data_IF_449809676359
#
_entry.id   IF_449809676359
#
_cell.length_a   1.000
_cell.length_b   1.000
_cell.length_c   1.000
_cell.angle_alpha   90.00
_cell.angle_beta   90.00
_cell.angle_gamma   90.00
#
_symmetry.space_group_name_H-M   'P 1'
#
loop_
_entity.id
_entity.type
_entity.pdbx_description
1 polymer ?
#
# COMPACT_ATOMS: atom_id res chain seq x y z
N UNK A 1 -4.73 28.60 -30.71
CA UNK A 1 -5.72 27.85 -29.92
C UNK A 1 -4.89 27.23 -28.21
N UNK A 2 -5.74 27.94 -26.90
CA UNK A 2 -5.26 27.86 -26.07
C UNK A 2 -5.95 26.31 -25.68
N UNK A 3 -5.40 25.67 -25.57
CA UNK A 3 -6.00 24.10 -24.51
C UNK A 3 -5.13 24.06 -23.27
N UNK A 4 -6.10 25.03 -22.84
CA UNK A 4 -5.70 24.95 -21.07
C UNK A 4 -6.48 23.75 -20.63
N UNK A 5 -5.87 22.50 -20.73
CA UNK A 5 -6.50 21.24 -20.05
C UNK A 5 -5.94 21.49 -18.70
N UNK A 6 -6.58 22.35 -17.81
CA UNK A 6 -7.00 22.49 -16.37
C UNK A 6 -7.06 20.70 -16.07
N UNK A 7 -5.73 20.01 -15.84
CA UNK A 7 -5.64 18.86 -15.29
C UNK A 7 -6.50 18.94 -13.88
N UNK A 8 -7.72 18.04 -14.41
CA UNK A 8 -8.14 17.59 -13.67
C UNK A 8 -7.87 17.27 -12.47
N UNK A 9 -8.17 17.18 -11.19
CA UNK A 9 -7.34 17.04 -9.97
C UNK A 9 -7.30 15.49 -10.01
N UNK A 10 -6.64 14.91 -9.38
CA UNK A 10 -6.64 12.97 -9.46
C UNK A 10 -7.90 12.77 -8.60
N UNK A 11 -9.21 11.70 -8.62
CA UNK A 11 -9.67 11.29 -7.53
C UNK A 11 -8.75 11.12 -6.19
N UNK A 12 -9.62 11.67 -4.93
CA UNK A 12 -8.82 11.27 -3.71
C UNK A 12 -8.43 9.73 -3.13
N UNK A 13 -7.58 9.34 -2.66
CA UNK A 13 -7.52 7.85 -2.46
C UNK A 13 -7.11 8.29 -1.07
N UNK A 14 -7.95 7.48 -0.19
CA UNK A 14 -7.80 7.01 0.92
C UNK A 14 -7.41 5.69 1.57
N UNK A 15 -5.85 5.63 2.20
CA UNK A 15 -5.34 4.30 1.81
C UNK A 15 -6.09 3.25 2.90
N UNK A 16 -6.30 3.64 3.76
CA UNK A 16 -7.18 2.92 5.07
C UNK A 16 -9.08 2.43 4.56
N UNK A 17 -8.96 2.79 3.32
CA UNK A 17 -10.50 3.16 3.00
C UNK A 17 -10.94 2.33 1.84
N UNK A 18 -10.38 3.01 0.42
CA UNK A 18 -10.36 2.55 -0.56
C UNK A 18 -9.59 1.51 -1.36
N UNK A 19 -8.85 0.61 0.08
CA UNK A 19 -8.15 -0.92 -0.44
C UNK A 19 -7.70 -1.44 0.40
N UNK A 20 -8.39 -2.70 -0.15
CA UNK A 20 -8.57 -4.13 1.01
C UNK A 20 -7.67 -4.43 1.90
N UNK A 21 -6.19 -3.80 1.24
CA UNK A 21 -4.77 -4.73 2.85
C UNK A 21 -4.90 -3.04 3.35
N UNK A 22 -5.19 -1.88 2.72
CA UNK A 22 -5.15 -0.84 3.99
C UNK A 22 -5.79 -1.04 4.35
N UNK A 23 -7.23 -1.45 4.34
CA UNK A 23 -8.34 -1.43 5.62
C UNK A 23 -8.11 -2.79 6.52
N UNK A 24 -7.06 -3.65 6.11
CA UNK A 24 -6.40 -4.76 6.95
C UNK A 24 -5.58 -4.39 7.57
N UNK A 25 -4.82 -3.65 7.03
CA UNK A 25 -3.81 -2.86 7.66
C UNK A 25 -4.18 -1.98 8.94
N UNK A 26 -5.73 -1.57 8.98
CA UNK A 26 -5.68 -0.10 9.57
C UNK A 26 -6.36 -0.73 10.80
N UNK A 27 -7.10 -1.77 11.00
CA UNK A 27 -7.91 -2.96 11.78
C UNK A 27 -6.45 -3.79 12.35
N UNK A 28 -5.52 -4.44 11.31
CA UNK A 28 -4.28 -4.47 12.58
C UNK A 28 -3.82 -3.38 13.21
N UNK A 29 -3.19 -2.55 12.72
CA UNK A 29 -2.70 -1.51 13.94
C UNK A 29 -3.51 -1.39 15.07
N UNK A 30 -5.09 -0.87 15.31
CA UNK A 30 -6.08 -0.53 16.13
C UNK A 30 -5.77 -2.08 16.85
N UNK A 31 -5.90 -3.10 16.86
CA UNK A 31 -5.96 -4.39 17.44
C UNK A 31 -4.67 -4.39 18.30
N UNK A 32 -3.89 -3.72 17.47
CA UNK A 32 -2.05 -3.65 18.56
C UNK A 32 -2.00 -2.11 19.00
N UNK A 33 -3.12 -1.33 19.00
CA UNK A 33 -3.07 -0.28 19.79
C UNK A 33 -3.14 1.30 19.15
N UNK A 34 -2.81 1.44 18.04
CA UNK A 34 -2.60 2.32 17.10
C UNK A 34 -3.91 2.65 16.79
N UNK A 35 -4.24 3.82 16.71
CA UNK A 35 -5.41 4.29 16.67
C UNK A 35 -5.51 4.59 15.02
N UNK A 36 -6.53 4.18 13.97
CA UNK A 36 -6.84 4.67 12.62
C UNK A 36 -6.55 6.00 12.27
N UNK A 37 -6.74 6.94 13.24
CA UNK A 37 -5.98 8.57 12.91
C UNK A 37 -4.48 8.94 12.72
N UNK A 38 -4.22 7.84 13.94
CA UNK A 38 -2.26 8.22 13.69
C UNK A 38 -1.90 7.65 12.81
N UNK A 39 -2.35 6.26 12.14
CA UNK A 39 -1.93 5.70 11.09
C UNK A 39 -2.11 6.46 9.82
N UNK A 40 -3.24 7.45 9.71
CA UNK A 40 -3.50 7.83 8.66
C UNK A 40 -2.73 8.74 8.44
N UNK A 41 -2.49 9.77 9.94
CA UNK A 41 -1.66 11.06 9.87
C UNK A 41 0.10 10.46 10.24
N UNK A 42 0.31 8.89 10.16
CA UNK A 42 1.84 8.49 9.65
C UNK A 42 2.12 8.36 8.29
N UNK A 43 0.56 7.85 7.30
CA UNK A 43 0.51 7.99 6.40
C UNK A 43 0.87 9.25 5.07
N UNK A 44 -0.29 9.99 5.85
CA UNK A 44 -0.38 11.55 5.18
C UNK A 44 0.51 12.03 4.98
N UNK A 45 1.91 11.78 5.79
CA UNK A 45 3.53 12.60 6.08
C UNK A 45 4.16 12.38 5.30
N UNK A 46 3.72 11.14 4.59
CA UNK A 46 4.83 11.33 2.64
C UNK A 46 5.01 12.38 2.04
N UNK A 47 3.45 13.09 2.37
CA UNK A 47 3.08 13.99 1.37
C UNK A 47 3.84 15.56 2.10
N UNK A 48 3.99 16.32 0.61
CA UNK A 48 4.41 17.90 1.12
C UNK A 48 3.42 18.33 1.64
N UNK A 49 3.80 19.57 2.64
CA UNK A 49 2.45 20.73 3.27
C UNK A 49 1.22 21.47 2.04
N UNK A 50 1.67 21.63 0.83
CA UNK A 50 0.94 21.99 0.08
C UNK A 50 0.26 20.92 -0.74
N UNK A 51 0.23 19.80 -0.35
CA UNK A 51 -0.28 18.14 -1.00
C UNK A 51 -1.66 17.51 0.36
N UNK A 52 -2.88 18.10 0.52
CA UNK A 52 -2.96 17.21 1.85
C UNK A 52 -3.52 15.61 1.70
N UNK A 53 -3.44 15.19 0.90
CA UNK A 53 -3.92 13.59 0.27
C UNK A 53 -3.25 13.37 -1.07
N UNK A 54 -3.42 12.00 -0.64
CA UNK A 54 -3.07 11.17 -1.67
C UNK A 54 -4.04 10.99 -3.19
N UNK A 55 -3.50 10.95 -4.42
CA UNK A 55 -4.48 10.61 -5.75
C UNK A 55 -4.76 9.43 -6.34
N UNK A 56 -5.27 8.27 -6.78
CA UNK A 56 -5.63 7.49 -7.32
C UNK A 56 -4.51 7.36 -8.42
N UNK A 57 -3.81 6.71 -9.23
CA UNK A 57 -2.68 6.94 -9.99
C UNK A 57 -4.22 6.78 -10.87
N UNK A 58 -3.84 7.33 -12.47
CA UNK A 58 -4.60 7.44 -13.44
C UNK A 58 -4.41 5.88 -14.10
N UNK A 59 -5.73 4.95 -14.38
CA UNK A 59 -6.09 4.30 -14.27
C UNK A 59 -5.28 3.33 -15.94
N UNK A 60 -4.81 4.04 -17.04
CA UNK A 60 -4.16 3.53 -18.36
C UNK A 60 -2.50 3.60 -17.86
N UNK A 61 -1.88 4.60 -16.77
CA UNK A 61 -0.89 4.12 -15.96
C UNK A 61 -0.23 3.61 -15.78
N UNK A 62 -1.27 3.29 -14.75
CA UNK A 62 -1.51 2.11 -13.35
C UNK A 62 -1.42 0.65 -13.96
N UNK A 63 -2.04 0.51 -14.88
CA UNK A 63 -1.93 -0.57 -16.00
C UNK A 63 -0.95 -0.76 -16.22
N UNK A 64 0.14 -0.18 -16.94
CA UNK A 64 1.26 -0.50 -17.58
C UNK A 64 2.33 -0.42 -16.53
N UNK A 65 2.18 0.09 -15.51
CA UNK A 65 3.50 -0.30 -14.27
C UNK A 65 2.93 -1.64 -13.37
N UNK A 66 1.75 -1.81 -13.55
CA UNK A 66 1.37 -3.35 -13.00
C UNK A 66 1.82 -4.58 -13.71
N UNK A 67 1.92 -4.11 -15.18
CA UNK A 67 2.64 -4.98 -16.26
C UNK A 67 4.43 -5.16 -16.06
N UNK A 68 4.93 -4.09 -15.72
CA UNK A 68 6.08 -4.15 -15.43
C UNK A 68 6.69 -4.28 -14.54
N UNK A 69 6.41 -3.26 -13.09
CA UNK A 69 7.12 -3.72 -11.76
C UNK A 69 7.07 -4.59 -11.57
N UNK A 70 6.38 -5.94 -11.27
CA UNK A 70 6.30 -7.31 -10.46
C UNK A 70 7.03 -7.97 -11.18
N UNK A 71 8.04 -7.81 -13.05
CA UNK A 71 9.16 -8.28 -13.52
C UNK A 71 10.17 -7.49 -12.42
N UNK A 72 10.17 -6.45 -12.36
CA UNK A 72 11.62 -5.99 -12.14
C UNK A 72 11.58 -6.28 -10.37
N UNK A 73 10.75 -6.13 -9.68
CA UNK A 73 10.39 -6.81 -8.29
C UNK A 73 10.75 -8.18 -7.94
N UNK A 74 9.83 -8.92 -8.59
CA UNK A 74 10.78 -10.39 -8.79
C UNK A 74 12.31 -10.69 -8.87
N UNK A 75 12.82 -9.83 -9.95
CA UNK A 75 14.22 -10.14 -9.96
C UNK A 75 14.50 -9.92 -9.07
N UNK A 76 14.60 -9.09 -8.34
CA UNK A 76 15.25 -8.36 -6.65
C UNK A 76 14.83 -9.49 -5.94
N UNK A 77 13.88 -10.02 -5.86
CA UNK A 77 13.20 -10.91 -4.54
C UNK A 77 14.26 -12.20 -4.56
N UNK A 78 13.97 -12.79 -5.98
CA UNK A 78 14.88 -13.64 -6.42
C UNK A 78 16.27 -13.83 -6.21
N UNK A 79 16.70 -12.52 -6.27
CA UNK A 79 18.07 -11.94 -5.75
C UNK A 79 18.70 -12.02 -4.09
N UNK A 80 17.16 -12.18 -3.65
CA UNK A 80 17.53 -11.86 -2.14
C UNK A 80 17.94 -10.49 -1.60
N UNK A 81 17.48 -9.42 -3.30
CA UNK A 81 17.86 -8.10 -2.71
C UNK A 81 16.85 -7.37 -2.32
N UNK A 82 16.33 -7.50 -1.27
CA UNK A 82 15.15 -6.72 -0.79
C UNK A 82 15.11 -4.84 -0.34
N UNK A 83 16.72 -4.73 -0.47
CA UNK A 83 16.80 -3.43 -0.31
C UNK A 83 16.12 -2.41 -1.79
N UNK A 84 16.57 -3.22 -2.75
CA UNK A 84 15.59 -2.64 -4.05
C UNK A 84 14.49 -2.93 -4.17
N UNK A 85 14.19 -3.53 -3.79
CA UNK A 85 12.60 -3.77 -3.34
C UNK A 85 11.76 -2.38 -2.39
N UNK A 86 12.71 -2.58 -1.54
CA UNK A 86 12.33 -1.35 -0.34
C UNK A 86 12.37 0.05 -1.32
N UNK A 87 13.49 0.42 -1.85
CA UNK A 87 14.03 1.33 -2.68
C UNK A 87 13.28 1.99 -3.91
N UNK A 88 12.69 0.66 -4.76
CA UNK A 88 11.39 1.21 -5.62
C UNK A 88 10.18 1.81 -5.23
N UNK A 89 9.61 0.88 -4.17
CA UNK A 89 8.23 1.15 -3.11
C UNK A 89 8.31 2.43 -2.41
N UNK A 90 9.73 2.70 -1.68
CA UNK A 90 10.18 4.40 -1.34
C UNK A 90 9.69 5.45 -2.62
N UNK A 91 10.56 5.03 -3.91
CA UNK A 91 10.41 6.07 -4.97
C UNK A 91 9.01 6.08 -5.67
N UNK A 92 8.39 5.50 -5.32
CA UNK A 92 6.95 5.25 -5.84
C UNK A 92 6.18 6.10 -4.74
N UNK A 93 6.39 5.94 -4.04
CA UNK A 93 5.03 6.60 -2.49
C UNK A 93 5.63 7.99 -2.48
N UNK A 94 6.94 8.02 -1.79
CA UNK A 94 7.57 10.01 -1.43
C UNK A 94 7.71 10.37 -2.48
N UNK A 95 8.15 10.04 -4.32
CA UNK A 95 8.37 11.08 -5.44
C UNK A 95 7.42 10.97 -5.66
N UNK A 96 6.77 10.18 -6.09
CA UNK A 96 5.64 9.58 -7.72
C UNK A 96 4.33 9.90 -7.16
N UNK A 97 4.08 9.78 -5.20
CA UNK A 97 2.99 10.37 -4.76
C UNK A 97 1.48 9.28 -5.14
N UNK A 98 2.36 7.97 -5.24
CA UNK A 98 1.37 6.89 -6.38
C UNK A 98 1.24 5.95 -4.72
N UNK A 99 0.44 6.04 -3.95
CA UNK A 99 0.62 5.11 -2.24
C UNK A 99 -0.39 3.76 -3.34
N UNK A 100 -1.57 4.61 -4.08
CA UNK A 100 -2.56 2.97 -4.35
C UNK A 100 -1.43 2.01 -5.25
N UNK A 101 -0.55 2.51 -6.07
CA UNK A 101 0.37 1.56 -6.65
C UNK A 101 1.18 0.98 -6.03
N UNK A 102 1.74 1.61 -4.70
CA UNK A 102 2.14 0.95 -3.98
C UNK A 102 1.92 -0.38 -3.31
N UNK A 103 0.66 0.43 -2.51
CA UNK A 103 -0.40 -0.79 -2.05
C UNK A 103 -0.73 -2.05 -2.82
N UNK A 104 -0.97 -2.26 -4.01
CA UNK A 104 -1.16 -3.05 -4.93
C UNK A 104 0.42 -3.99 -5.00
N UNK A 105 1.14 -3.16 -5.41
CA UNK A 105 2.72 -3.88 -5.38
C UNK A 105 2.74 -4.96 -4.13
N UNK A 106 3.07 -4.12 -2.94
CA UNK A 106 3.31 -4.76 -1.77
C UNK A 106 1.96 -5.92 -1.28
N UNK A 107 1.02 -5.80 -1.64
CA UNK A 107 -0.37 -6.54 -1.79
C UNK A 107 0.05 -7.87 -2.46
N UNK A 108 0.68 -7.93 -3.98
CA UNK A 108 1.18 -9.23 -4.43
C UNK A 108 2.83 -9.41 -3.84
N UNK A 109 3.38 -8.57 -3.39
CA UNK A 109 3.99 -9.29 -2.65
C UNK A 109 3.94 -9.91 -1.31
N UNK A 110 2.98 -9.66 -0.95
CA UNK A 110 2.26 -10.13 0.75
C UNK A 110 1.93 -11.29 0.54
N UNK A 111 1.19 -11.38 -0.30
CA UNK A 111 0.40 -12.55 -1.07
C UNK A 111 1.15 -13.77 -1.33
N UNK A 112 2.06 -13.21 -2.43
CA UNK A 112 2.86 -14.19 -3.18
C UNK A 112 4.29 -14.53 -2.52
N UNK A 113 4.59 -14.20 -1.43
CA UNK A 113 5.89 -14.44 -0.79
C UNK A 113 5.65 -14.50 0.85
N UNK A 114 6.73 -15.54 1.52
CA UNK A 114 6.47 -15.68 2.61
C UNK A 114 7.82 -15.04 3.43
N UNK A 115 7.84 -13.76 3.43
CA UNK A 115 8.87 -12.85 4.11
C UNK A 115 8.39 -12.04 4.92
N UNK A 116 8.26 -12.47 6.16
CA UNK A 116 8.00 -11.73 7.67
C UNK A 116 8.73 -10.10 7.44
N UNK A 117 9.86 -10.43 7.52
CA UNK A 117 10.57 -8.98 8.03
C UNK A 117 10.79 -8.08 6.21
N UNK A 118 10.63 -8.33 5.30
CA UNK A 118 10.21 -7.69 4.15
C UNK A 118 8.62 -6.89 4.30
N UNK A 119 7.82 -7.89 4.77
CA UNK A 119 6.45 -7.29 4.63
C UNK A 119 6.35 -6.15 6.01
N UNK A 120 7.07 -6.66 7.28
CA UNK A 120 6.99 -5.98 8.21
C UNK A 120 7.96 -4.32 7.64
N UNK A 121 8.89 -4.38 7.01
CA UNK A 121 9.89 -3.00 6.17
C UNK A 121 8.81 -2.44 5.29
N UNK A 122 7.93 -3.31 4.03
CA UNK A 122 7.35 -2.65 3.28
C UNK A 122 6.05 -1.82 3.87
N UNK A 123 5.37 -1.95 4.84
CA UNK A 123 4.32 -1.63 5.54
C UNK A 123 4.80 -0.16 6.80
N UNK A 124 6.47 -0.48 7.24
CA UNK A 124 7.22 0.81 7.82
C UNK A 124 7.07 1.99 7.28
N UNK A 125 7.88 1.52 5.71
CA UNK A 125 7.74 2.79 4.82
C UNK A 125 6.06 3.09 4.28
N UNK A 126 5.17 2.35 4.30
CA UNK A 126 3.76 3.00 3.83
C UNK A 126 3.54 3.79 5.33
N UNK A 127 3.82 3.70 6.16
CA UNK A 127 3.65 4.65 7.56
C UNK A 127 4.50 5.28 8.10
N UNK A 128 5.41 5.81 6.87
CA UNK A 128 6.62 6.49 6.82
C UNK A 128 7.46 6.55 8.06
N UNK A 129 7.76 5.50 8.29
CA UNK A 129 8.84 5.29 9.88
C UNK A 129 8.13 5.60 10.66
N UNK A 130 6.75 6.10 10.94
CA UNK A 130 6.24 6.96 12.02
C UNK A 130 5.78 6.02 13.12
N UNK A 131 5.79 4.68 12.71
CA UNK A 131 5.28 3.40 13.75
C UNK A 131 5.85 2.33 14.06
N UNK A 132 6.40 2.08 15.09
CA UNK A 132 7.16 0.90 14.99
C UNK A 132 5.92 -0.40 14.98
N UNK A 133 6.56 -1.27 13.94
CA UNK A 133 5.87 -2.32 13.51
C UNK A 133 6.39 -3.76 14.60
N UNK A 134 5.53 -4.19 15.47
CA UNK A 134 5.73 -5.28 16.47
C UNK A 134 5.97 -6.46 15.49
N UNK A 135 6.73 -7.44 16.25
CA UNK A 135 6.99 -8.91 15.48
C UNK A 135 5.19 -9.53 15.50
N UNK A 136 4.37 -9.10 16.43
CA UNK A 136 2.93 -9.40 16.24
C UNK A 136 2.48 -8.64 15.29
N UNK A 137 3.13 -8.10 14.31
CA UNK A 137 2.64 -7.67 13.44
C UNK A 137 1.78 -7.92 12.19
N UNK A 138 2.76 -9.36 11.65
CA UNK A 138 3.21 -9.92 10.37
C UNK A 138 1.47 -10.99 10.71
N UNK A 139 1.61 -11.68 11.36
CA UNK A 139 0.26 -12.88 11.32
C UNK A 139 -0.68 -12.01 11.69
N UNK A 140 -0.42 -11.52 12.71
CA UNK A 140 -2.05 -10.86 12.65
C UNK A 140 -2.67 -9.91 11.57
N UNK A 141 -1.73 -9.45 10.74
CA UNK A 141 -2.05 -8.98 9.47
C UNK A 141 -2.53 -10.10 8.91
N UNK A 142 -2.24 -11.32 8.29
CA UNK A 142 -2.27 -12.59 7.86
C UNK A 142 -3.63 -13.13 8.24
N UNK A 143 -3.95 -13.02 9.53
CA UNK A 143 -5.32 -13.34 10.06
C UNK A 143 -6.22 -12.68 9.57
N UNK A 144 -6.13 -11.41 9.63
CA UNK A 144 -7.38 -10.21 8.76
C UNK A 144 -7.27 -10.34 7.61
N UNK A 145 -6.06 -10.36 6.93
CA UNK A 145 -6.24 -10.45 5.36
C UNK A 145 -7.23 -12.00 5.39
N UNK A 146 -6.91 -12.74 5.90
CA UNK A 146 -7.64 -14.02 5.71
C UNK A 146 -9.08 -14.20 5.65
N UNK A 147 -9.18 -13.46 6.58
CA UNK A 147 -10.85 -13.37 7.06
C UNK A 147 -11.59 -12.15 6.42
N UNK A 148 -11.23 -11.55 6.01
CA UNK A 148 -11.74 -10.40 4.55
C UNK A 148 -11.92 -11.15 3.85
N UNK A 149 -10.65 -12.27 3.24
CA UNK A 149 -11.29 -12.34 1.76
C UNK A 149 -12.29 -13.55 1.92
N UNK A 150 -12.22 -14.07 3.02
CA UNK A 150 -13.56 -15.61 3.37
C UNK A 150 -14.47 -14.91 3.20
N UNK A 151 -14.42 -13.55 3.91
CA UNK A 151 -15.77 -12.94 4.33
C UNK A 151 -16.56 -12.27 2.58
N UNK A 152 -15.46 -11.67 1.95
CA UNK A 152 -15.74 -11.47 0.64
C UNK A 152 -16.96 -12.94 -0.66
N UNK A 153 -16.03 -13.90 0.02
CA UNK A 153 -16.37 -14.79 -0.96
C UNK A 153 -17.79 -15.91 -0.21
N UNK A 154 -17.89 -15.50 1.14
CA UNK A 154 -19.28 -16.00 1.72
C UNK A 154 -20.22 -15.27 1.17
N UNK A 155 -19.99 -13.69 0.84
CA UNK A 155 -21.06 -13.00 0.51
C UNK A 155 -21.45 -12.82 -1.16
N UNK A 156 -20.51 -13.38 -1.69
CA UNK A 156 -20.37 -13.75 -3.25
C UNK A 156 -21.67 -15.27 -3.79
N UNK A 157 -21.26 -16.24 -2.61
CA UNK A 157 -22.28 -17.30 -2.23
C UNK A 157 -23.80 -17.09 -1.99
N UNK A 158 -24.13 -15.89 -1.41
CA UNK A 158 -25.21 -15.73 -0.89
C UNK A 158 -25.73 -15.10 -2.46
N UNK A 159 -25.82 -14.29 -3.31
CA UNK A 159 -26.40 -13.44 -4.41
C UNK A 159 -26.86 -14.61 -5.46
#
# INVERSE_FOLDING_TARGET
MNDQDAQKPGFPFHPLEDFVLGEVLGRTLEALGTSKQEAEKAILSHLPPDRPEFLFTPNAKKQVLLQSMPIELRSFLEAGDWKKVVEVLQRTIKEEGRLDLALELIEWIFTGFDQEDLVRDLFSLVLNDKIELKKEFYPLLKEEYDKEMRGDLDRFREK
#
